data_IF_714604096944
#
_entry.id   IF_714604096944
#
_cell.length_a   1.000
_cell.length_b   1.000
_cell.length_c   1.000
_cell.angle_alpha   90.00
_cell.angle_beta   90.00
_cell.angle_gamma   90.00
#
_symmetry.space_group_name_H-M   'P 1'
#
loop_
_entity.id
_entity.type
_entity.pdbx_description
1 polymer ?
#
# COMPACT_ATOMS: atom_id res chain seq x y z
N UNK A 1 75.54 -35.67 36.47
CA UNK A 1 76.71 -35.51 35.84
C UNK A 1 76.82 -34.65 34.70
N UNK A 2 77.07 -34.16 34.95
CA UNK A 2 79.05 -33.67 34.37
C UNK A 2 78.77 -33.37 32.57
N UNK A 3 79.08 -32.64 31.96
CA UNK A 3 80.30 -31.15 32.28
C UNK A 3 80.58 -30.58 31.32
N UNK A 4 80.18 -29.40 31.02
CA UNK A 4 81.83 -28.33 31.14
C UNK A 4 82.40 -28.88 29.29
N UNK A 5 82.50 -27.75 29.24
CA UNK A 5 83.72 -26.98 28.26
C UNK A 5 83.50 -26.02 27.00
N UNK A 6 83.72 -24.69 27.81
CA UNK A 6 84.86 -23.87 26.98
C UNK A 6 85.99 -23.86 26.76
N UNK A 7 86.52 -23.19 25.55
CA UNK A 7 86.34 -22.15 24.64
C UNK A 7 86.77 -21.68 23.29
N UNK A 8 87.05 -20.52 22.93
CA UNK A 8 87.87 -20.30 21.40
C UNK A 8 87.07 -19.07 20.88
N UNK A 9 87.35 -17.96 21.08
CA UNK A 9 87.63 -17.00 20.10
C UNK A 9 89.52 -16.81 19.38
N UNK A 10 89.66 -15.96 18.76
CA UNK A 10 89.77 -15.18 17.46
C UNK A 10 90.44 -15.58 16.23
N UNK A 11 90.91 -14.54 15.15
CA UNK A 11 90.47 -13.12 15.39
C UNK A 11 89.84 -12.66 13.89
N UNK A 12 90.19 -10.83 13.72
CA UNK A 12 89.87 -9.87 13.17
C UNK A 12 90.02 -10.07 11.71
N UNK A 13 88.88 -9.59 10.28
CA UNK A 13 89.28 -8.77 9.25
C UNK A 13 88.62 -7.90 8.93
N UNK A 14 89.33 -6.69 8.62
CA UNK A 14 89.47 -5.51 8.01
C UNK A 14 87.84 -5.48 6.69
N UNK A 15 87.08 -5.07 6.77
CA UNK A 15 87.04 -3.71 5.26
C UNK A 15 86.20 -2.57 5.25
N UNK A 16 86.42 -1.43 5.10
CA UNK A 16 86.12 -0.01 4.82
C UNK A 16 84.46 -0.09 5.11
N UNK A 17 84.70 1.48 5.36
CA UNK A 17 83.06 1.82 5.88
C UNK A 17 82.59 2.84 4.14
N UNK A 18 81.37 2.61 4.03
CA UNK A 18 80.48 2.93 2.99
C UNK A 18 79.62 3.90 3.32
N UNK A 19 79.69 4.91 3.22
CA UNK A 19 79.03 6.19 3.37
C UNK A 19 77.69 6.61 3.50
N UNK A 20 77.29 5.97 4.05
CA UNK A 20 75.41 6.44 4.35
C UNK A 20 75.44 8.01 4.68
N UNK A 21 75.16 8.51 3.52
CA UNK A 21 74.75 10.23 3.80
C UNK A 21 72.88 10.29 4.22
N UNK A 22 73.00 9.68 5.36
CA UNK A 22 71.17 10.18 6.22
C UNK A 22 71.29 11.54 5.61
N UNK A 23 70.80 11.88 5.02
CA UNK A 23 70.44 13.70 5.23
C UNK A 23 68.68 13.20 6.58
N UNK A 24 69.68 14.43 7.91
CA UNK A 24 68.97 14.56 8.81
C UNK A 24 67.45 15.71 8.47
N UNK A 25 66.56 15.27 8.27
CA UNK A 25 65.32 15.83 8.05
C UNK A 25 64.78 16.00 9.65
N UNK A 26 64.98 17.23 9.76
CA UNK A 26 64.94 17.85 11.44
C UNK A 26 63.49 17.35 11.75
N UNK A 27 63.64 16.33 12.92
CA UNK A 27 62.12 15.70 13.49
C UNK A 27 61.58 16.53 14.12
N UNK A 28 61.50 18.11 13.74
CA UNK A 28 61.08 19.03 15.22
C UNK A 28 59.62 19.32 13.94
N UNK A 29 60.07 19.76 12.46
CA UNK A 29 59.30 19.86 11.85
C UNK A 29 58.48 18.84 11.14
N UNK A 30 58.03 17.81 11.24
CA UNK A 30 57.45 16.51 11.44
C UNK A 30 55.73 16.81 11.07
N UNK A 31 55.84 17.06 12.41
CA UNK A 31 54.07 17.07 12.60
C UNK A 31 53.54 18.17 11.62
N UNK A 32 54.31 19.51 11.56
CA UNK A 32 53.79 20.50 10.47
C UNK A 32 53.82 20.39 9.31
N UNK A 33 54.71 19.43 8.96
CA UNK A 33 54.46 18.96 7.39
C UNK A 33 53.78 18.23 6.92
N UNK A 34 53.30 17.54 7.41
CA UNK A 34 52.14 16.39 7.94
C UNK A 34 50.83 17.17 7.73
N UNK A 35 50.60 17.42 8.85
CA UNK A 35 49.36 18.93 8.74
C UNK A 35 49.37 19.13 7.41
N UNK A 36 50.00 19.90 6.82
CA UNK A 36 49.99 20.53 6.12
C UNK A 36 49.96 19.82 4.10
N UNK A 37 50.69 18.46 4.44
CA UNK A 37 49.83 17.20 3.69
C UNK A 37 48.12 16.76 3.64
N UNK A 38 48.03 17.27 5.21
CA UNK A 38 47.03 16.73 5.21
C UNK A 38 45.80 17.77 4.84
N UNK A 39 46.15 18.74 5.23
CA UNK A 39 45.46 20.04 5.12
C UNK A 39 44.97 20.41 3.19
N UNK A 40 46.51 20.12 2.29
CA UNK A 40 45.88 19.93 1.02
C UNK A 40 45.11 18.93 0.38
N UNK A 41 45.56 17.58 0.62
CA UNK A 41 44.59 16.66 0.74
C UNK A 41 43.02 17.04 1.01
N UNK A 42 42.47 17.42 1.90
CA UNK A 42 41.64 17.41 2.07
C UNK A 42 40.77 19.01 1.52
N UNK A 43 41.56 20.05 0.65
CA UNK A 43 41.29 20.74 0.02
C UNK A 43 40.81 20.34 -1.09
N UNK A 44 41.90 19.91 -1.49
CA UNK A 44 41.88 18.87 -3.11
C UNK A 44 40.25 17.62 -2.92
N UNK A 45 40.16 16.97 -1.77
CA UNK A 45 38.82 16.62 -2.22
C UNK A 45 37.75 17.32 -1.86
N UNK A 46 37.73 18.17 -1.45
CA UNK A 46 36.68 19.74 -1.06
C UNK A 46 36.31 20.33 -2.25
N UNK A 47 37.85 20.43 -3.37
CA UNK A 47 37.39 20.60 -4.58
C UNK A 47 36.70 19.93 -5.56
N UNK A 48 37.43 18.58 -5.14
CA UNK A 48 36.93 17.69 -6.08
C UNK A 48 35.52 17.44 -5.80
N UNK A 49 35.13 17.36 -4.58
CA UNK A 49 33.73 16.92 -4.50
C UNK A 49 32.89 18.67 -5.18
N UNK A 50 33.02 20.09 -4.46
CA UNK A 50 32.57 21.06 -5.20
C UNK A 50 32.71 20.90 -6.84
N UNK A 51 33.37 20.39 -7.67
CA UNK A 51 33.24 20.16 -9.03
C UNK A 51 32.15 19.03 -9.02
N UNK A 52 32.21 17.92 -8.45
CA UNK A 52 30.96 16.86 -8.64
C UNK A 52 29.86 17.33 -7.91
N UNK A 53 29.28 18.25 -7.70
CA UNK A 53 28.09 18.64 -6.86
C UNK A 53 27.24 20.25 -8.09
N UNK A 54 27.25 19.33 -9.37
CA UNK A 54 26.08 20.07 -10.11
C UNK A 54 25.35 19.39 -10.55
N UNK A 55 24.25 18.71 -9.49
CA UNK A 55 23.59 17.94 -9.06
C UNK A 55 22.49 19.06 -9.31
N UNK A 56 22.16 19.27 -10.50
CA UNK A 56 21.02 20.26 -10.32
C UNK A 56 20.00 19.27 -10.42
N UNK A 57 19.05 19.09 -9.14
CA UNK A 57 17.49 18.36 -8.96
C UNK A 57 16.77 19.25 -9.66
N UNK A 58 16.72 19.14 -11.40
CA UNK A 58 15.48 19.56 -11.94
C UNK A 58 14.87 17.86 -11.73
N UNK A 59 13.70 18.43 -11.35
CA UNK A 59 12.51 17.22 -11.47
C UNK A 59 11.88 16.99 -12.85
N UNK A 60 12.92 16.68 -13.36
CA UNK A 60 12.16 16.27 -14.63
C UNK A 60 11.75 14.60 -14.32
N UNK A 61 10.75 14.77 -14.40
CA UNK A 61 9.44 13.80 -14.61
C UNK A 61 9.69 13.00 -15.93
N UNK A 62 10.86 12.23 -16.12
CA UNK A 62 11.19 11.71 -16.97
C UNK A 62 10.54 10.13 -16.83
N UNK A 63 9.61 9.60 -17.29
CA UNK A 63 9.56 8.55 -16.85
C UNK A 63 11.35 7.59 -17.38
N UNK A 64 11.66 6.85 -16.17
CA UNK A 64 13.22 6.55 -16.24
C UNK A 64 12.82 5.89 -17.79
N UNK A 65 13.89 5.86 -18.65
CA UNK A 65 13.99 5.37 -20.14
C UNK A 65 13.97 3.96 -19.81
N UNK A 66 13.44 3.17 -20.95
CA UNK A 66 13.47 2.03 -20.41
C UNK A 66 14.71 1.53 -21.21
N UNK A 67 15.32 1.23 -20.51
CA UNK A 67 16.67 -0.14 -20.56
C UNK A 67 15.60 -0.84 -21.86
N UNK A 68 16.65 -1.12 -22.97
CA UNK A 68 15.96 -2.01 -24.03
C UNK A 68 15.79 -3.38 -23.31
N UNK A 69 14.71 -4.18 -22.88
CA UNK A 69 14.85 -5.54 -22.59
C UNK A 69 14.58 -5.22 -21.35
N UNK A 70 13.98 -4.38 -20.47
CA UNK A 70 13.60 -4.96 -19.08
C UNK A 70 11.94 -4.82 -19.20
N UNK A 71 11.14 -5.54 -18.02
CA UNK A 71 10.24 -5.18 -17.76
C UNK A 71 9.65 -3.88 -16.87
N UNK A 72 8.70 -3.02 -17.92
CA UNK A 72 7.95 -2.27 -17.41
C UNK A 72 6.56 -2.47 -16.38
N UNK A 73 7.13 -1.58 -15.37
CA UNK A 73 6.03 -1.93 -14.21
C UNK A 73 5.40 -0.75 -13.46
N UNK A 74 4.36 -0.51 -13.41
CA UNK A 74 4.03 0.67 -13.18
C UNK A 74 2.79 0.06 -12.10
N UNK A 75 2.28 0.98 -10.90
CA UNK A 75 1.27 0.46 -9.63
C UNK A 75 0.19 2.05 -9.88
N UNK A 76 -0.52 1.35 -9.28
CA UNK A 76 -2.00 2.32 -8.91
C UNK A 76 -2.14 1.81 -7.81
N UNK A 77 -2.53 2.85 -6.74
CA UNK A 77 -3.22 3.13 -5.44
C UNK A 77 -4.36 2.73 -5.26
N UNK A 78 -4.59 1.91 -4.57
CA UNK A 78 -5.77 1.40 -4.51
C UNK A 78 -7.19 2.23 -3.60
N UNK A 79 -6.42 2.70 -2.06
CA UNK A 79 -6.70 3.44 -1.32
C UNK A 79 -7.29 4.36 -2.15
N UNK A 80 -6.20 4.94 -2.55
CA UNK A 80 -6.95 6.93 -3.43
C UNK A 80 -7.66 6.27 -4.56
N UNK A 81 -7.51 5.41 -5.53
CA UNK A 81 -8.63 5.18 -6.08
C UNK A 81 -10.26 4.87 -5.74
N UNK A 82 -10.29 4.36 -4.57
CA UNK A 82 -11.48 3.73 -4.05
C UNK A 82 -12.29 5.32 -3.25
N UNK A 83 -10.77 5.79 -2.94
CA UNK A 83 -11.34 7.11 -2.45
C UNK A 83 -11.51 8.51 -3.45
N UNK A 84 -11.75 8.16 -4.97
CA UNK A 84 -11.64 9.46 -5.56
C UNK A 84 -12.29 8.82 -7.04
N UNK A 85 -12.47 7.68 -7.66
CA UNK A 85 -13.32 7.38 -8.27
C UNK A 85 -14.57 7.42 -8.15
N UNK A 86 -15.55 8.23 -9.05
CA UNK A 86 -16.70 8.71 -9.24
C UNK A 86 -17.83 7.64 -8.84
N UNK A 87 -17.51 6.84 -10.28
CA UNK A 87 -18.32 5.74 -10.30
C UNK A 87 -18.18 4.97 -8.94
N UNK A 88 -17.26 4.63 -8.50
CA UNK A 88 -16.89 3.77 -7.69
C UNK A 88 -17.80 3.95 -6.13
N UNK A 89 -17.65 5.46 -5.99
CA UNK A 89 -18.71 6.38 -4.61
C UNK A 89 -20.36 5.93 -4.94
N UNK A 90 -20.54 6.29 -6.46
CA UNK A 90 -22.24 6.50 -6.67
C UNK A 90 -22.64 5.03 -6.22
N UNK A 91 -21.87 3.71 -7.11
CA UNK A 91 -22.13 2.61 -6.61
C UNK A 91 -22.36 2.44 -5.50
N UNK A 92 -21.34 2.46 -4.30
CA UNK A 92 -21.04 2.82 -2.66
C UNK A 92 -22.41 3.17 -2.49
N UNK A 93 -23.03 5.04 -2.67
CA UNK A 93 -23.94 5.82 -2.05
C UNK A 93 -25.23 4.40 -2.35
N UNK A 94 -25.62 3.53 -3.66
CA UNK A 94 -26.58 3.25 -4.37
C UNK A 94 -26.84 2.04 -3.31
N UNK A 95 -25.85 1.18 -3.32
CA UNK A 95 -25.80 -0.14 -2.29
C UNK A 95 -25.83 0.70 -0.23
N UNK A 96 -25.85 1.37 0.02
CA UNK A 96 -25.85 2.10 1.36
C UNK A 96 -27.44 2.73 1.35
N UNK A 97 -27.66 3.36 0.27
CA UNK A 97 -29.44 3.67 0.41
C UNK A 97 -30.10 3.04 0.44
N UNK A 98 -30.01 1.55 -0.49
CA UNK A 98 -30.81 0.50 -0.58
C UNK A 98 -30.39 -0.39 0.85
N UNK A 99 -29.42 -0.63 1.72
CA UNK A 99 -29.45 -1.04 2.87
C UNK A 99 -29.85 -0.13 3.54
N UNK A 100 -30.06 0.94 4.12
CA UNK A 100 -31.04 2.13 5.03
C UNK A 100 -32.19 1.76 4.54
N UNK A 101 -33.07 1.90 3.06
CA UNK A 101 -34.18 1.34 3.18
C UNK A 101 -34.96 0.02 3.72
N UNK A 102 -34.01 -0.71 3.37
CA UNK A 102 -34.48 -1.81 3.46
C UNK A 102 -34.44 -2.27 5.48
N UNK A 103 -33.55 -1.97 5.88
CA UNK A 103 -33.56 -2.06 7.26
C UNK A 103 -34.97 -0.99 8.10
N UNK A 104 -35.06 -0.26 7.33
CA UNK A 104 -36.07 1.07 7.83
C UNK A 104 -37.48 -0.10 7.39
N UNK A 105 -37.78 -0.76 6.30
CA UNK A 105 -38.65 -1.46 6.13
C UNK A 105 -38.86 -2.45 6.71
N UNK A 106 -38.12 -3.76 7.21
CA UNK A 106 -37.97 -4.23 8.18
C UNK A 106 -38.25 -3.69 9.27
N UNK A 107 -37.74 -2.46 10.15
CA UNK A 107 -37.84 -2.93 11.50
C UNK A 107 -39.61 -1.92 11.21
N UNK A 108 -40.23 -1.32 10.63
CA UNK A 108 -41.64 -1.17 10.31
C UNK A 108 -42.65 -2.02 10.30
N UNK A 109 -42.05 -3.17 9.84
CA UNK A 109 -42.65 -4.14 9.79
C UNK A 109 -42.71 -5.53 10.88
N UNK A 110 -41.35 -5.50 11.99
CA UNK A 110 -41.19 -5.70 13.16
C UNK A 110 -42.00 -5.06 14.00
N UNK A 111 -42.31 -3.63 13.94
CA UNK A 111 -42.97 -3.08 14.80
C UNK A 111 -44.67 -3.17 14.67
N UNK A 112 -44.82 -3.24 13.12
CA UNK A 112 -46.40 -3.02 12.68
C UNK A 112 -46.73 -4.80 13.45
N UNK A 113 -45.74 -5.55 13.45
CA UNK A 113 -46.21 -7.30 13.90
C UNK A 113 -46.11 -6.92 15.15
N UNK A 114 -45.55 -6.74 16.41
CA UNK A 114 -45.35 -6.56 17.83
C UNK A 114 -46.87 -5.62 18.16
N UNK A 115 -46.84 -4.89 17.46
CA UNK A 115 -47.88 -4.05 17.51
C UNK A 115 -49.65 -4.76 17.60
N UNK A 116 -49.15 -5.64 16.95
CA UNK A 116 -50.73 -6.57 16.23
C UNK A 116 -50.81 -7.52 17.13
N UNK A 117 -49.64 -8.16 17.53
CA UNK A 117 -49.23 -9.34 18.48
C UNK A 117 -49.88 -8.77 19.85
N UNK A 118 -49.80 -7.53 20.55
CA UNK A 118 -49.87 -6.61 21.38
C UNK A 118 -51.35 -6.69 21.96
N UNK A 119 -51.85 -6.32 20.83
CA UNK A 119 -53.71 -5.87 20.43
C UNK A 119 -54.24 -7.37 20.63
N UNK A 120 -53.98 -8.33 19.75
CA UNK A 120 -54.55 -9.87 20.04
C UNK A 120 -54.52 -10.34 21.26
N UNK A 121 -53.10 -10.03 22.32
CA UNK A 121 -53.38 -10.32 23.43
C UNK A 121 -54.17 -9.58 24.20
N UNK A 122 -54.53 -7.89 23.93
CA UNK A 122 -55.75 -7.71 24.83
C UNK A 122 -56.67 -7.37 24.60
N UNK A 123 -57.21 -8.00 23.02
CA UNK A 123 -58.20 -8.27 22.91
C UNK A 123 -58.68 -9.43 23.32
N UNK A 124 -57.97 -10.57 23.14
CA UNK A 124 -58.40 -12.03 24.18
C UNK A 124 -58.29 -12.03 25.68
N UNK A 125 -57.50 -11.29 26.63
CA UNK A 125 -57.68 -10.85 27.86
C UNK A 125 -58.68 -10.31 28.09
N UNK A 126 -59.66 -9.09 27.47
CA UNK A 126 -60.93 -8.12 27.71
C UNK A 126 -61.95 -9.06 27.34
N UNK A 127 -61.88 -10.58 26.76
CA UNK A 127 -62.49 -11.26 26.42
C UNK A 127 -63.46 -10.85 25.08
N UNK A 128 -63.04 -9.63 24.51
CA UNK A 128 -63.79 -9.26 23.49
C UNK A 128 -63.68 -9.99 22.05
N UNK A 129 -62.95 -11.34 22.04
CA UNK A 129 -62.50 -11.85 21.08
C UNK A 129 -63.19 -13.66 21.81
N UNK A 130 -63.33 -13.98 20.54
CA UNK A 130 -63.74 -15.42 20.42
C UNK A 130 -62.32 -16.30 20.15
N UNK A 131 -62.18 -17.73 21.04
CA UNK A 131 -61.23 -18.69 21.05
C UNK A 131 -60.73 -18.66 19.51
N UNK A 132 -61.82 -18.55 18.80
CA UNK A 132 -61.06 -19.71 17.41
C UNK A 132 -61.07 -18.14 16.60
N UNK A 133 -61.19 -16.87 16.62
CA UNK A 133 -60.54 -15.75 16.61
C UNK A 133 -59.53 -15.35 16.79
N UNK A 134 -59.64 -15.76 18.41
CA UNK A 134 -57.41 -15.94 18.63
C UNK A 134 -56.47 -16.75 18.17
N UNK A 135 -56.93 -17.97 17.57
CA UNK A 135 -56.39 -18.53 16.78
C UNK A 135 -55.90 -18.41 15.59
N UNK A 136 -57.19 -18.34 15.08
CA UNK A 136 -57.02 -17.61 13.47
C UNK A 136 -56.05 -16.45 13.50
N UNK A 137 -55.97 -15.20 14.20
CA UNK A 137 -54.93 -14.46 14.51
C UNK A 137 -53.62 -14.75 14.68
N UNK A 138 -53.98 -15.34 15.52
CA UNK A 138 -52.39 -15.80 16.19
C UNK A 138 -51.31 -16.71 14.75
N UNK A 139 -52.31 -17.51 14.05
CA UNK A 139 -52.31 -18.23 12.89
C UNK A 139 -51.59 -17.22 11.85
N UNK A 140 -51.96 -15.70 11.41
CA UNK A 140 -52.04 -14.85 11.05
C UNK A 140 -50.64 -14.43 11.06
N UNK A 141 -50.63 -14.30 12.17
CA UNK A 141 -49.42 -13.12 13.24
C UNK A 141 -48.03 -14.25 12.72
N UNK A 142 -48.46 -15.79 12.97
CA UNK A 142 -47.11 -16.27 12.51
C UNK A 142 -46.71 -16.78 11.25
N UNK A 143 -47.43 -16.89 10.31
CA UNK A 143 -47.25 -16.92 8.73
C UNK A 143 -46.65 -15.44 8.50
N UNK A 144 -46.85 -14.13 9.11
CA UNK A 144 -46.31 -13.13 8.84
C UNK A 144 -44.90 -12.89 8.89
N UNK A 145 -45.05 -13.43 10.75
CA UNK A 145 -43.52 -13.02 11.08
C UNK A 145 -42.59 -14.77 9.93
N UNK A 146 -42.98 -15.63 10.17
CA UNK A 146 -42.05 -16.38 8.92
C UNK A 146 -42.15 -15.55 7.76
N UNK A 147 -42.78 -15.33 6.81
CA UNK A 147 -42.31 -14.25 5.95
C UNK A 147 -41.96 -12.69 5.90
N UNK A 148 -41.46 -12.17 7.13
CA UNK A 148 -40.10 -11.62 7.43
C UNK A 148 -39.20 -12.09 7.46
N UNK A 149 -39.30 -13.10 8.33
CA UNK A 149 -37.79 -13.68 7.78
C UNK A 149 -37.23 -14.37 6.86
N UNK A 150 -38.33 -14.50 5.81
CA UNK A 150 -37.66 -15.07 4.51
C UNK A 150 -37.69 -13.57 3.79
N UNK A 151 -37.99 -12.46 4.11
CA UNK A 151 -38.12 -11.48 3.51
C UNK A 151 -36.39 -10.77 3.74
N UNK A 152 -36.18 -10.87 5.43
CA UNK A 152 -35.04 -10.56 5.75
C UNK A 152 -33.60 -11.13 5.02
N UNK A 153 -33.62 -12.47 4.98
CA UNK A 153 -32.99 -13.56 4.24
C UNK A 153 -33.03 -13.48 2.34
N UNK A 154 -34.06 -13.27 1.78
CA UNK A 154 -33.65 -12.90 0.61
C UNK A 154 -33.18 -11.31 0.32
N UNK A 155 -33.39 -10.52 1.24
CA UNK A 155 -32.75 -9.00 1.14
C UNK A 155 -31.32 -9.14 1.43
N UNK A 156 -30.75 -10.09 2.13
CA UNK A 156 -29.42 -10.05 2.63
C UNK A 156 -28.80 -10.84 1.60
N UNK A 157 -28.74 -12.39 0.70
CA UNK A 157 -28.58 -12.66 0.32
C UNK A 157 -28.54 -11.51 -1.42
N UNK A 158 -29.71 -10.69 -2.04
CA UNK A 158 -29.89 -9.60 -3.05
C UNK A 158 -28.53 -8.31 -2.77
N UNK A 159 -28.48 -7.75 -1.05
CA UNK A 159 -27.44 -7.35 -1.07
C UNK A 159 -25.91 -7.80 -1.09
N UNK A 160 -25.42 -9.00 -1.14
CA UNK A 160 -24.55 -9.34 -1.46
C UNK A 160 -24.34 -10.03 -2.54
N UNK A 161 -24.87 -10.00 -3.53
CA UNK A 161 -25.20 -10.15 -4.87
C UNK A 161 -24.70 -8.77 -5.54
N UNK A 162 -25.70 -7.72 -5.19
CA UNK A 162 -24.95 -6.54 -5.72
C UNK A 162 -23.37 -6.19 -5.19
N UNK A 163 -23.16 -6.09 -4.04
CA UNK A 163 -21.91 -5.95 -3.91
C UNK A 163 -20.69 -6.46 -4.41
N UNK A 164 -21.01 -8.08 -4.87
CA UNK A 164 -20.17 -8.90 -5.88
C UNK A 164 -20.22 -8.50 -7.10
N UNK A 165 -21.68 -8.21 -7.17
CA UNK A 165 -21.28 -7.01 -8.76
C UNK A 165 -20.90 -5.97 -9.10
N UNK A 166 -21.13 -5.05 -8.12
CA UNK A 166 -20.17 -3.78 -8.07
C UNK A 166 -18.93 -3.93 -8.28
N UNK A 167 -18.18 -5.15 -7.36
CA UNK A 167 -16.80 -5.47 -7.26
C UNK A 167 -16.48 -5.91 -8.88
N UNK A 168 -17.25 -7.01 -9.39
CA UNK A 168 -16.40 -7.32 -10.77
C UNK A 168 -16.77 -6.11 -11.64
N UNK A 169 -17.41 -5.65 -11.84
CA UNK A 169 -17.92 -4.27 -12.60
C UNK A 169 -17.10 -3.29 -12.49
N UNK A 170 -16.43 -3.29 -11.32
CA UNK A 170 -15.57 -2.27 -10.97
C UNK A 170 -14.12 -3.09 -11.77
N UNK A 171 -13.22 -4.14 -11.30
CA UNK A 171 -12.32 -4.87 -12.18
C UNK A 171 -12.86 -4.65 -13.60
N UNK A 172 -13.56 -4.87 -14.47
CA UNK A 172 -14.09 -4.90 -15.60
C UNK A 172 -13.86 -3.73 -16.30
N UNK A 173 -14.56 -2.19 -15.71
CA UNK A 173 -14.33 -1.46 -15.85
C UNK A 173 -12.73 -0.51 -15.83
N UNK A 174 -11.96 -0.86 -14.59
CA UNK A 174 -10.68 -0.66 -14.87
C UNK A 174 -9.79 -1.55 -15.51
N UNK A 175 -9.80 -3.01 -15.58
CA UNK A 175 -9.16 -3.18 -16.39
C UNK A 175 -9.17 -2.62 -18.13
N UNK A 176 -10.59 -2.53 -18.45
CA UNK A 176 -10.91 -1.97 -20.04
C UNK A 176 -9.97 -1.17 -19.96
N UNK A 177 -9.97 0.46 -19.22
CA UNK A 177 -9.58 1.41 -18.82
C UNK A 177 -8.05 1.22 -19.13
N UNK A 178 -7.18 0.24 -18.23
CA UNK A 178 -6.17 0.17 -17.82
C UNK A 178 -4.64 -0.74 -19.42
N UNK A 179 -6.18 -1.66 -20.27
CA UNK A 179 -5.73 -2.07 -21.03
C UNK A 179 -5.96 -1.02 -22.34
N UNK A 180 -6.20 -0.14 -22.45
CA UNK A 180 -6.16 0.85 -23.10
C UNK A 180 -4.76 1.75 -23.35
N UNK A 181 -4.72 2.47 -21.71
CA UNK A 181 -3.40 3.03 -21.05
C UNK A 181 -2.42 2.10 -21.28
N UNK A 182 -2.67 0.55 -20.92
CA UNK A 182 -0.53 0.04 -21.35
C UNK A 182 -0.57 -0.36 -22.81
N UNK A 183 -1.77 -0.43 -24.10
CA UNK A 183 -1.28 -0.23 -24.93
C UNK A 183 -0.60 1.03 -25.51
N UNK A 184 -0.95 2.44 -25.48
CA UNK A 184 -0.66 3.40 -25.23
C UNK A 184 0.98 3.61 -24.92
N UNK A 185 1.33 3.31 -23.81
CA UNK A 185 2.47 3.74 -23.02
C UNK A 185 3.24 2.81 -22.05
N UNK A 186 2.64 1.22 -22.94
CA UNK A 186 3.29 -0.10 -22.86
C UNK A 186 3.80 -0.24 -21.26
N UNK A 187 3.02 -0.25 -20.81
CA UNK A 187 3.77 -1.24 -19.40
C UNK A 187 3.44 -2.41 -19.40
N UNK A 188 4.10 -3.25 -19.03
CA UNK A 188 3.89 -4.95 -19.01
C UNK A 188 3.16 -5.18 -17.32
N UNK A 189 3.36 -5.03 -16.71
CA UNK A 189 2.57 -5.24 -15.36
C UNK A 189 1.99 -3.41 -14.95
N UNK A 190 0.82 -3.61 -14.10
CA UNK A 190 0.54 -2.79 -13.54
C UNK A 190 -0.18 -3.26 -11.99
N UNK A 191 0.13 -2.86 -11.18
CA UNK A 191 0.02 -3.49 -9.60
C UNK A 191 -0.64 -2.70 -9.34
N UNK A 192 -1.80 -3.38 -8.35
CA UNK A 192 -2.03 -2.63 -7.54
C UNK A 192 -1.84 -2.81 -5.79
N UNK A 193 -1.69 -0.93 -5.38
CA UNK A 193 -0.58 -0.78 -4.06
C UNK A 193 -1.97 -0.29 -3.11
N UNK A 194 -2.06 -0.93 -2.01
CA UNK A 194 -3.15 -0.59 -0.93
C UNK A 194 -2.43 -0.84 0.36
N UNK A 195 -3.02 -0.09 1.49
CA UNK A 195 -2.19 0.08 2.76
C UNK A 195 -2.49 -1.53 3.61
N UNK A 196 -1.86 -2.27 3.79
CA UNK A 196 -1.90 -3.37 4.34
C UNK A 196 -2.20 -4.97 2.97
N UNK A 197 -1.56 -4.37 1.91
CA UNK A 197 -1.74 -5.14 0.64
C UNK A 197 -0.86 -6.31 0.51
N UNK A 198 -0.39 -7.03 -0.31
CA UNK A 198 0.52 -7.80 -0.31
C UNK A 198 1.86 -6.78 -1.26
N UNK A 199 1.97 -5.61 -2.04
CA UNK A 199 3.07 -4.52 -2.05
C UNK A 199 3.55 -4.17 -0.56
N UNK A 200 4.62 -4.37 -0.15
CA UNK A 200 4.67 -3.18 1.21
C UNK A 200 6.00 -1.89 0.57
N UNK A 201 6.22 -1.70 -0.23
CA UNK A 201 6.94 -0.83 -0.62
C UNK A 201 6.69 -0.57 -1.81
N UNK A 202 6.88 0.56 -2.59
CA UNK A 202 6.38 0.79 -4.28
C UNK A 202 7.25 2.84 -4.29
N UNK A 203 7.83 2.49 -5.37
CA UNK A 203 8.40 3.62 -5.71
C UNK A 203 7.53 4.83 -6.25
N UNK A 204 7.11 5.97 -5.71
CA UNK A 204 6.70 7.25 -6.50
C UNK A 204 6.92 7.32 -7.95
N UNK A 205 7.83 6.85 -8.34
CA UNK A 205 8.14 7.31 -9.62
C UNK A 205 7.82 5.97 -10.54
N UNK A 206 6.93 5.52 -10.03
CA UNK A 206 6.02 4.36 -10.99
C UNK A 206 4.70 4.11 -10.57
N UNK A 207 4.20 5.31 -9.72
CA UNK A 207 2.67 5.71 -9.45
C UNK A 207 2.02 6.23 -10.66
N UNK A 208 0.74 5.33 -11.86
CA UNK A 208 0.43 6.15 -12.27
C UNK A 208 -0.98 6.44 -11.96
N UNK A 209 -1.75 6.48 -10.46
CA UNK A 209 -2.94 6.18 -9.65
C UNK A 209 -3.42 7.76 -10.62
N UNK A 210 -2.64 9.19 -10.97
CA UNK A 210 -3.65 10.18 -11.19
C UNK A 210 -4.14 9.55 -12.49
N UNK A 211 -2.91 9.46 -13.41
CA UNK A 211 -3.73 9.45 -14.69
C UNK A 211 -4.67 8.38 -15.11
N UNK A 212 -4.53 7.02 -14.21
CA UNK A 212 -5.52 6.20 -14.19
C UNK A 212 -7.63 6.67 -14.05
N UNK A 213 -6.81 7.31 -12.73
CA UNK A 213 -8.23 7.93 -12.69
C UNK A 213 -8.70 9.35 -13.38
N UNK A 214 -8.00 10.17 -13.87
CA UNK A 214 -8.24 10.51 -14.85
C UNK A 214 -8.92 10.13 -16.16
N UNK A 215 -8.29 8.68 -16.60
CA UNK A 215 -8.89 8.29 -17.47
C UNK A 215 -10.23 6.91 -17.33
N UNK A 216 -10.72 6.91 -15.86
CA UNK A 216 -11.70 5.97 -15.19
C UNK A 216 -12.83 7.19 -15.27
N UNK A 217 -12.70 8.59 -14.39
CA UNK A 217 -13.35 10.06 -14.17
C UNK A 217 -13.77 10.70 -15.56
N UNK A 218 -12.92 10.08 -16.84
CA UNK A 218 -13.49 10.79 -17.95
C UNK A 218 -14.92 10.64 -18.76
N UNK A 219 -15.19 11.58 -18.61
CA UNK A 219 -16.49 11.11 -19.35
C UNK A 219 -16.70 10.98 -20.69
N UNK A 220 -17.40 9.29 -21.19
CA UNK A 220 -17.60 9.27 -22.49
C UNK A 220 -18.17 10.23 -23.44
N UNK A 221 -17.55 10.73 -24.01
CA UNK A 221 -18.17 11.78 -25.33
C UNK A 221 -18.97 10.78 -25.73
N UNK A 222 -20.38 10.57 -26.27
CA UNK A 222 -21.29 9.71 -26.28
C UNK A 222 -21.06 10.48 -27.66
#
# INVERSE_FOLDING_TARGET
>A
MLGIFSPGSPPPTCSKPISNTHTHISMKNLPIILNIILFALVGYLYYLNAKGAKSTATHAIMPSAAQAGGVRIAYVNGDTLDANYEWLKQQKEAIQQRMSSAEKTLANKEEALMKDASALQEKFQSGTMTQADAEKADQSLRQRAQKLEEEKGRLSKSLGEDQKKAFNDLYANVEAKLKTLSSQIGYDYILSYSRGGQILLANDSLDITKQVLELLNAKEEK
#
